data_IF_018214938260
#
_entry.id   IF_018214938260
#
_cell.length_a   1.000
_cell.length_b   1.000
_cell.length_c   1.000
_cell.angle_alpha   90.00
_cell.angle_beta   90.00
_cell.angle_gamma   90.00
#
_symmetry.space_group_name_H-M   'P 1'
#
loop_
_entity.id
_entity.type
_entity.pdbx_description
1 polymer ?
#
# COMPACT_ATOMS: atom_id res chain seq x y z
N UNK A 1 -5.84 -6.85 22.59
CA UNK A 1 -6.13 -5.28 22.18
C UNK A 1 -7.04 -5.26 21.05
N UNK A 2 -7.99 -3.98 20.88
CA UNK A 2 -8.80 -3.82 19.62
C UNK A 2 -8.00 -3.70 18.31
N UNK A 3 -8.73 -3.56 17.58
CA UNK A 3 -7.76 -2.93 15.88
C UNK A 3 -7.60 -1.87 15.77
N UNK A 4 -8.56 -0.74 16.22
CA UNK A 4 -8.39 0.84 16.69
C UNK A 4 -7.28 0.91 17.54
N UNK A 5 -7.11 0.16 18.55
CA UNK A 5 -6.13 0.57 19.96
C UNK A 5 -4.38 0.25 19.25
N UNK A 6 -4.19 -0.83 18.39
CA UNK A 6 -3.24 -1.34 17.46
C UNK A 6 -3.00 -0.15 16.41
N UNK A 7 -4.07 0.08 15.57
CA UNK A 7 -3.62 0.75 14.86
C UNK A 7 -2.71 2.70 15.28
N UNK A 8 -3.46 3.09 16.23
CA UNK A 8 -3.02 4.11 16.75
C UNK A 8 -1.68 4.19 17.21
N UNK A 9 -1.06 2.68 17.99
CA UNK A 9 0.09 2.36 18.58
C UNK A 9 1.06 2.27 17.76
N UNK A 10 0.53 1.33 16.25
CA UNK A 10 1.79 1.58 15.11
C UNK A 10 2.25 2.51 14.88
N UNK A 11 1.45 3.85 14.78
CA UNK A 11 1.97 5.30 14.33
C UNK A 11 2.88 5.79 15.43
N UNK A 12 2.31 5.85 16.36
CA UNK A 12 2.80 6.11 18.30
C UNK A 12 4.11 5.76 18.00
N UNK A 13 4.67 4.26 17.89
CA UNK A 13 5.93 3.65 17.64
C UNK A 13 6.73 4.03 16.27
N UNK A 14 6.09 4.07 15.40
CA UNK A 14 6.97 4.75 14.28
C UNK A 14 7.28 5.81 14.33
N UNK A 15 6.78 6.81 14.99
CA UNK A 15 7.19 8.30 14.78
C UNK A 15 8.19 8.41 16.53
N UNK A 16 8.07 7.74 17.41
CA UNK A 16 8.54 8.04 18.83
C UNK A 16 9.36 7.01 19.18
N UNK A 17 9.80 5.89 18.68
CA UNK A 17 10.46 4.83 19.29
C UNK A 17 11.58 4.37 18.26
N UNK A 18 12.87 3.89 18.44
CA UNK A 18 14.15 3.38 17.81
C UNK A 18 13.13 2.20 17.10
N UNK A 19 12.70 2.19 16.11
CA UNK A 19 12.05 0.65 15.39
C UNK A 19 12.64 0.56 14.23
N UNK A 20 13.90 1.38 13.88
CA UNK A 20 14.81 0.85 12.64
C UNK A 20 15.70 -0.42 12.84
N UNK A 21 16.04 -0.84 11.91
CA UNK A 21 16.52 -1.99 11.87
C UNK A 21 18.10 -1.56 12.37
N UNK A 22 18.44 -2.64 13.20
CA UNK A 22 19.62 -2.60 14.27
C UNK A 22 20.74 -2.69 13.39
N UNK A 23 21.18 -3.67 12.32
CA UNK A 23 21.99 -4.49 11.85
C UNK A 23 22.00 -4.57 10.50
N UNK A 24 21.17 -4.24 9.96
CA UNK A 24 20.54 -4.64 8.51
C UNK A 24 20.53 -2.86 7.74
N UNK A 25 20.93 -2.73 6.84
CA UNK A 25 20.72 -1.44 5.81
C UNK A 25 19.67 -2.11 4.97
N UNK A 26 19.46 -1.19 4.23
CA UNK A 26 18.86 -0.90 2.67
C UNK A 26 19.54 -1.48 1.61
N UNK A 27 20.05 -1.53 1.61
CA UNK A 27 21.20 -1.93 0.85
C UNK A 27 21.97 -0.62 -0.31
N UNK A 28 21.04 0.29 -0.17
CA UNK A 28 21.65 1.46 -1.74
C UNK A 28 23.05 2.13 -0.83
N UNK A 29 23.34 1.23 0.23
CA UNK A 29 24.85 1.99 0.29
C UNK A 29 25.95 1.04 -1.03
N UNK A 30 25.55 0.55 -1.55
CA UNK A 30 26.02 -0.20 -2.28
C UNK A 30 26.19 -0.33 -3.90
N UNK A 31 25.97 1.10 -4.01
CA UNK A 31 25.08 1.76 -5.47
C UNK A 31 25.33 3.17 -5.47
N UNK A 32 25.99 3.63 -6.09
CA UNK A 32 26.90 4.87 -6.47
C UNK A 32 26.39 5.10 -8.19
N UNK A 33 25.92 5.77 -8.44
CA UNK A 33 25.59 6.46 -10.06
C UNK A 33 26.57 6.83 -10.06
N UNK A 34 26.93 6.91 -11.80
CA UNK A 34 28.34 7.32 -12.13
C UNK A 34 28.23 8.73 -12.63
N UNK A 35 28.73 9.39 -12.10
CA UNK A 35 28.93 11.18 -11.93
C UNK A 35 29.30 11.57 -13.85
N UNK A 36 28.20 11.97 -14.57
CA UNK A 36 28.93 12.92 -15.61
C UNK A 36 29.00 14.14 -15.59
N UNK A 37 30.10 14.47 -15.90
CA UNK A 37 30.80 16.28 -15.70
C UNK A 37 30.25 16.47 -17.07
N UNK A 38 29.89 15.89 -18.10
CA UNK A 38 29.20 16.27 -19.37
C UNK A 38 28.06 16.09 -19.52
N UNK A 39 26.97 16.54 -18.78
CA UNK A 39 25.39 15.45 -18.76
C UNK A 39 24.76 16.11 -20.15
N UNK A 40 25.24 17.48 -21.26
CA UNK A 40 24.19 17.78 -22.54
C UNK A 40 23.19 17.90 -22.05
N UNK A 41 22.72 18.27 -20.93
CA UNK A 41 21.64 18.72 -20.57
C UNK A 41 20.81 19.76 -20.17
N UNK A 42 19.85 20.63 -19.81
CA UNK A 42 19.54 21.79 -19.36
C UNK A 42 19.07 21.26 -18.08
N UNK A 43 19.08 21.76 -16.59
CA UNK A 43 18.59 21.18 -15.76
C UNK A 43 16.86 21.54 -16.01
N UNK A 44 15.97 22.83 -16.61
CA UNK A 44 14.74 22.94 -17.43
C UNK A 44 14.55 21.78 -17.92
N UNK A 45 15.27 20.71 -18.57
CA UNK A 45 14.86 20.03 -19.68
C UNK A 45 14.46 18.73 -19.19
N UNK A 46 14.70 18.66 -17.58
CA UNK A 46 14.62 17.09 -16.59
C UNK A 46 13.09 17.01 -16.57
N UNK A 47 12.47 15.80 -17.20
CA UNK A 47 11.45 15.75 -16.94
C UNK A 47 10.91 14.48 -15.85
N UNK A 48 11.00 14.86 -14.89
CA UNK A 48 10.66 13.53 -14.20
C UNK A 48 8.74 13.06 -13.94
N UNK A 49 8.48 13.11 -14.69
CA UNK A 49 6.73 12.72 -14.88
C UNK A 49 6.97 11.19 -15.20
N UNK A 50 6.10 10.34 -14.79
CA UNK A 50 5.81 8.70 -14.67
C UNK A 50 4.64 8.13 -14.65
N UNK A 51 4.08 7.37 -15.67
CA UNK A 51 2.91 6.60 -16.04
C UNK A 51 2.64 5.65 -14.79
N UNK A 52 1.32 5.66 -13.91
CA UNK A 52 1.71 4.61 -12.74
C UNK A 52 -0.06 4.83 -12.93
N UNK A 53 -0.62 3.65 -13.11
CA UNK A 53 -1.94 2.85 -13.03
C UNK A 53 -2.69 3.60 -14.11
N UNK A 54 -2.26 3.79 -15.54
CA UNK A 54 -2.87 4.62 -16.52
C UNK A 54 -3.00 6.07 -16.35
N UNK A 55 -2.48 6.65 -14.91
CA UNK A 55 -2.15 8.09 -14.86
C UNK A 55 -1.05 8.49 -14.81
N UNK A 56 -0.45 10.09 -15.29
CA UNK A 56 0.72 10.43 -15.39
C UNK A 56 0.54 11.22 -13.91
N UNK A 57 1.96 10.88 -13.04
CA UNK A 57 2.37 11.43 -12.12
C UNK A 57 3.51 12.49 -12.20
N UNK A 58 3.15 13.19 -11.50
CA UNK A 58 4.46 14.67 -11.93
C UNK A 58 5.94 14.13 -11.41
N UNK A 59 5.78 13.64 -10.04
CA UNK A 59 7.32 12.66 -9.73
C UNK A 59 6.99 11.36 -10.02
N UNK A 60 8.20 10.73 -9.90
CA UNK A 60 7.62 9.31 -10.01
C UNK A 60 8.11 8.67 -8.06
N UNK A 61 7.07 9.39 -7.36
CA UNK A 61 6.80 8.90 -6.43
C UNK A 61 5.67 8.17 -5.78
N UNK A 62 5.47 7.43 -4.97
CA UNK A 62 4.11 7.94 -3.86
C UNK A 62 4.02 7.11 -2.71
N UNK A 63 3.04 7.88 -1.99
CA UNK A 63 3.27 7.39 -0.12
C UNK A 63 2.42 6.07 0.25
N UNK A 64 3.44 5.48 0.13
CA UNK A 64 2.74 4.36 0.66
C UNK A 64 1.72 4.36 1.75
N UNK A 65 0.88 3.08 1.68
CA UNK A 65 -0.05 3.30 2.78
C UNK A 65 0.32 2.83 4.09
N UNK A 66 0.23 3.72 5.25
CA UNK A 66 0.57 3.78 6.59
C UNK A 66 -0.87 3.41 7.39
N UNK A 67 -1.74 4.13 7.27
CA UNK A 67 -3.07 4.51 8.33
C UNK A 67 -4.17 4.38 8.15
N UNK A 68 -5.10 4.62 9.04
CA UNK A 68 -6.50 4.62 8.47
C UNK A 68 -7.75 3.86 9.81
N UNK A 69 -9.04 4.05 10.01
CA UNK A 69 -9.39 3.15 10.67
C UNK A 69 -9.13 3.22 12.56
N UNK A 70 -8.92 4.36 13.17
CA UNK A 70 -9.44 5.46 14.23
C UNK A 70 -9.63 7.05 13.73
N UNK A 71 -10.15 8.15 14.79
CA UNK A 71 -10.61 9.61 14.87
C UNK A 71 -9.57 9.83 13.76
N UNK A 72 -8.05 9.81 14.74
CA UNK A 72 -7.57 10.63 14.39
C UNK A 72 -6.18 10.90 13.21
N UNK A 73 -6.84 9.54 12.81
CA UNK A 73 -6.35 8.98 11.41
C UNK A 73 -6.91 9.57 9.53
N UNK A 74 -7.94 10.23 10.23
CA UNK A 74 -8.53 10.94 9.31
C UNK A 74 -8.12 12.05 8.78
N UNK A 75 -7.58 13.18 10.05
CA UNK A 75 -7.14 13.91 9.67
C UNK A 75 -5.08 13.61 8.85
N UNK A 76 -4.63 12.98 9.43
CA UNK A 76 -3.49 12.43 8.82
C UNK A 76 -3.77 11.82 7.00
N UNK A 77 -4.90 11.03 7.20
CA UNK A 77 -5.08 10.70 5.46
C UNK A 77 -5.81 12.02 4.54
N UNK A 78 -5.89 12.81 5.45
CA UNK A 78 -6.30 13.96 4.45
C UNK A 78 -4.95 14.95 4.24
N UNK A 79 -4.11 15.70 5.36
CA UNK A 79 -3.28 15.96 5.11
C UNK A 79 -2.25 15.42 3.85
N UNK A 80 -2.04 14.05 3.92
CA UNK A 80 -1.28 13.69 3.48
C UNK A 80 -1.67 13.44 1.90
N UNK A 81 -3.49 13.60 1.60
CA UNK A 81 -3.79 13.42 0.66
C UNK A 81 -3.87 14.79 -0.69
N UNK A 82 -3.80 16.14 0.47
CA UNK A 82 -3.76 17.33 0.35
C UNK A 82 -2.70 17.53 -0.48
N UNK A 83 -1.40 16.96 0.61
CA UNK A 83 0.25 17.14 -0.20
C UNK A 83 0.23 16.22 -1.43
N UNK A 84 0.09 15.02 -1.36
CA UNK A 84 0.12 14.52 -2.78
C UNK A 84 -0.46 14.75 -4.14
N UNK A 85 -1.78 15.62 -3.89
CA UNK A 85 -2.57 16.38 -4.95
C UNK A 85 -1.98 17.65 -5.15
N UNK A 86 -1.09 18.50 -4.37
CA UNK A 86 -0.19 19.33 -4.74
C UNK A 86 0.82 19.07 -5.14
N UNK A 87 1.88 17.98 -5.15
CA UNK A 87 2.84 17.57 -5.43
C UNK A 87 2.85 16.87 -7.12
N UNK A 88 1.77 16.57 -7.22
CA UNK A 88 1.17 15.06 -8.49
C UNK A 88 1.86 13.95 -8.20
N UNK A 89 1.77 13.71 -7.29
CA UNK A 89 2.09 11.85 -6.46
C UNK A 89 1.23 11.26 -6.48
N UNK A 90 1.00 9.77 -6.11
CA UNK A 90 0.36 8.96 -6.08
C UNK A 90 0.30 9.02 -4.32
N UNK A 91 -0.70 8.17 -3.72
CA UNK A 91 -1.26 7.86 -2.18
C UNK A 91 -1.92 7.04 -2.46
N UNK A 92 -1.53 5.65 -0.96
CA UNK A 92 -2.10 4.31 -1.00
C UNK A 92 -2.36 5.22 0.64
N UNK A 93 -3.45 4.43 0.83
CA UNK A 93 -4.59 4.35 2.46
C UNK A 93 -3.69 3.08 3.33
N UNK A 94 -4.18 3.38 4.50
CA UNK A 94 -3.24 1.76 5.45
C UNK A 94 -4.18 0.71 5.31
N UNK A 95 -4.40 -0.19 6.05
CA UNK A 95 -5.15 -1.45 5.62
C UNK A 95 -6.00 -0.96 6.08
N UNK A 96 -7.56 -1.16 5.03
CA UNK A 96 -8.83 -1.28 5.37
C UNK A 96 -9.69 -2.12 5.92
N UNK A 97 -9.31 -2.99 6.72
CA UNK A 97 -9.94 -4.40 6.93
C UNK A 97 -10.70 -3.79 8.26
N UNK A 98 -10.31 -2.46 9.24
CA UNK A 98 -10.90 -1.63 10.49
C UNK A 98 -12.56 -1.01 9.74
N UNK A 99 -12.43 -0.62 8.24
CA UNK A 99 -13.41 -0.04 8.36
C UNK A 99 -14.52 -1.07 7.19
N UNK A 100 -13.66 -2.05 6.45
CA UNK A 100 -14.79 -3.00 6.49
C UNK A 100 -15.50 -4.29 6.67
N UNK A 101 -14.85 -3.84 8.45
CA UNK A 101 -15.42 -5.06 9.45
C UNK A 101 -16.26 -3.79 10.26
N UNK A 102 -15.86 -2.49 10.64
CA UNK A 102 -16.73 -1.57 11.20
C UNK A 102 -16.89 -0.48 10.28
N UNK A 103 -18.24 -0.34 9.83
CA UNK A 103 -17.93 1.20 9.22
C UNK A 103 -18.33 2.52 9.46
N UNK A 104 -18.33 2.64 10.74
CA UNK A 104 -18.17 3.57 11.86
C UNK A 104 -16.77 4.48 11.44
N UNK A 105 -15.61 3.54 11.37
CA UNK A 105 -14.53 4.40 11.04
C UNK A 105 -14.17 4.58 9.16
N UNK A 106 -15.45 4.19 8.85
CA UNK A 106 -15.09 4.70 7.35
C UNK A 106 -14.60 6.38 6.69
N UNK A 107 -14.71 6.97 7.82
CA UNK A 107 -14.45 8.69 7.54
C UNK A 107 -12.82 8.85 7.14
N UNK A 108 -12.31 8.00 7.77
CA UNK A 108 -10.99 7.98 8.01
C UNK A 108 -10.22 7.59 6.90
N UNK A 109 -11.35 6.88 6.03
CA UNK A 109 -10.45 6.47 4.58
C UNK A 109 -10.94 7.39 3.70
N UNK A 110 -12.37 7.43 3.66
CA UNK A 110 -13.43 8.25 2.78
C UNK A 110 -13.00 9.89 2.69
N UNK A 111 -11.74 10.54 3.39
CA UNK A 111 -11.35 11.55 3.50
C UNK A 111 -10.64 11.73 1.99
N UNK A 112 -10.07 10.67 1.79
CA UNK A 112 -8.93 11.11 0.30
C UNK A 112 -9.55 11.17 -0.57
N UNK A 113 -10.97 10.86 -0.91
CA UNK A 113 -11.70 10.35 -1.99
C UNK A 113 -12.06 11.43 -3.01
N UNK A 114 -12.29 12.62 -2.73
CA UNK A 114 -12.28 14.26 -2.99
C UNK A 114 -11.09 14.48 -3.78
N UNK A 115 -9.69 13.85 -3.06
CA UNK A 115 -8.56 13.70 -4.15
C UNK A 115 -8.16 12.52 -5.23
N UNK A 116 -9.09 11.72 -5.68
CA UNK A 116 -9.27 10.32 -6.27
C UNK A 116 -9.27 10.57 -8.15
N UNK A 117 -9.62 11.80 -8.25
CA UNK A 117 -9.79 12.49 -9.71
C UNK A 117 -8.20 13.50 -10.16
N UNK A 118 -7.70 14.21 -8.99
CA UNK A 118 -6.48 14.64 -8.82
C UNK A 118 -5.35 13.78 -9.45
N UNK A 119 -4.97 12.80 -8.46
CA UNK A 119 -4.19 11.75 -7.99
C UNK A 119 -4.47 10.30 -7.70
N UNK A 120 -4.04 9.31 -8.47
CA UNK A 120 -4.14 8.01 -7.99
C UNK A 120 -4.36 7.75 -6.46
N UNK A 121 -5.32 6.69 -6.08
CA UNK A 121 -5.65 6.82 -4.55
C UNK A 121 -5.05 4.86 -4.90
N UNK A 122 -4.49 4.46 -3.77
CA UNK A 122 -4.40 3.15 -4.20
C UNK A 122 -5.27 2.35 -2.39
N UNK A 123 -5.93 1.87 -2.80
CA UNK A 123 -6.68 1.09 -1.50
C UNK A 123 -5.75 -0.23 -1.09
N UNK A 124 -5.99 -0.56 -0.12
CA UNK A 124 -5.35 -1.71 0.82
C UNK A 124 -5.79 -2.50 1.70
N UNK A 125 -5.91 -3.99 1.53
CA UNK A 125 -6.16 -4.94 2.41
C UNK A 125 -5.10 -5.80 2.73
N UNK A 126 -4.99 -6.70 3.47
CA UNK A 126 -4.39 -8.12 3.78
C UNK A 126 -4.71 -9.32 3.25
N UNK A 127 -3.32 -9.62 2.83
CA UNK A 127 -3.62 -11.12 2.00
C UNK A 127 -4.43 -12.14 3.40
N UNK A 128 -3.96 -12.36 4.15
CA UNK A 128 -4.88 -13.42 4.82
C UNK A 128 -5.74 -12.52 5.35
N UNK A 129 -6.69 -11.46 5.19
CA UNK A 129 -7.85 -11.57 5.34
C UNK A 129 -8.75 -11.51 4.09
N UNK A 130 -8.29 -11.14 2.92
CA UNK A 130 -8.74 -11.68 1.62
C UNK A 130 -8.76 -12.59 1.47
N UNK A 131 -7.62 -13.69 1.55
CA UNK A 131 -7.83 -15.03 1.97
C UNK A 131 -8.87 -15.47 2.45
N UNK A 132 -9.49 -15.10 3.38
CA UNK A 132 -10.20 -15.26 4.46
C UNK A 132 -11.74 -14.99 3.77
N UNK A 133 -11.99 -13.72 3.32
CA UNK A 133 -12.87 -13.68 2.86
C UNK A 133 -13.25 -14.27 1.10
N UNK A 134 -12.37 -14.49 0.44
CA UNK A 134 -12.21 -15.63 -0.76
C UNK A 134 -13.15 -17.02 -0.57
N UNK A 135 -12.98 -17.55 0.85
CA UNK A 135 -13.42 -18.82 1.34
C UNK A 135 -14.59 -18.60 1.81
N UNK A 136 -15.14 -17.26 2.26
CA UNK A 136 -16.08 -17.03 2.30
C UNK A 136 -17.28 -16.95 1.25
N UNK A 137 -16.69 -16.54 0.25
CA UNK A 137 -17.57 -16.07 -1.01
C UNK A 137 -17.64 -14.44 -0.42
N UNK A 138 -16.77 -13.73 -0.42
CA UNK A 138 -17.14 -12.38 0.18
C UNK A 138 -15.87 -11.00 -0.25
N UNK A 139 -15.29 -11.78 -1.21
CA UNK A 139 -13.74 -11.07 -1.56
C UNK A 139 -14.44 -10.32 -2.41
N UNK A 140 -14.84 -10.23 -3.53
CA UNK A 140 -15.37 -8.76 -4.76
C UNK A 140 -15.61 -8.02 -3.74
N UNK A 141 -16.95 -8.35 -3.15
CA UNK A 141 -17.89 -7.71 -2.79
C UNK A 141 -17.10 -6.91 -1.40
N UNK A 142 -15.72 -7.22 -0.95
CA UNK A 142 -15.23 -6.11 -0.02
C UNK A 142 -13.96 -5.71 -0.62
N UNK A 143 -13.90 -6.18 -1.65
CA UNK A 143 -12.87 -5.03 -2.71
C UNK A 143 -13.88 -4.18 -3.10
N UNK A 144 -14.79 -4.77 -3.70
CA UNK A 144 -15.84 -3.27 -4.70
C UNK A 144 -15.86 -2.27 -3.20
N UNK A 145 -16.27 -2.55 -2.61
CA UNK A 145 -16.35 -1.61 -1.07
C UNK A 145 -15.34 -0.96 -0.63
N UNK A 146 -14.23 -1.26 -0.66
CA UNK A 146 -12.87 -0.83 -0.59
C UNK A 146 -12.57 0.30 -1.69
N UNK A 147 -13.01 0.22 -3.21
CA UNK A 147 -12.73 0.96 -3.82
C UNK A 147 -13.61 2.03 -4.32
N UNK A 148 -14.88 1.91 -3.79
CA UNK A 148 -15.73 2.53 -3.37
C UNK A 148 -15.73 3.81 -2.40
N UNK A 149 -14.88 3.45 -1.62
CA UNK A 149 -14.84 4.02 0.20
C UNK A 149 -13.77 5.31 -0.68
N UNK A 150 -13.32 4.91 -1.24
CA UNK A 150 -11.94 6.02 -1.54
C UNK A 150 -11.48 6.32 -3.03
N UNK A 151 -12.40 5.97 -3.83
CA UNK A 151 -11.89 6.17 -5.51
C UNK A 151 -10.76 5.77 -5.91
N UNK A 152 -10.51 4.39 -5.64
CA UNK A 152 -9.24 3.96 -5.82
C UNK A 152 -9.06 3.64 -6.98
N UNK A 153 -7.50 3.97 -7.87
CA UNK A 153 -7.35 3.53 -9.40
C UNK A 153 -6.55 1.88 -9.13
N UNK A 154 -6.33 1.60 -7.79
CA UNK A 154 -5.40 0.01 -7.57
C UNK A 154 -5.62 -0.09 -6.09
N UNK A 155 -5.53 -1.69 -5.84
CA UNK A 155 -5.37 -2.03 -4.97
C UNK A 155 -4.73 -2.73 -4.21
N UNK A 156 -3.39 -1.93 -3.18
CA UNK A 156 -2.63 -3.12 -2.91
C UNK A 156 -2.85 -4.29 -2.12
N UNK A 157 -2.25 -5.43 -2.26
CA UNK A 157 -2.43 -6.82 -1.53
C UNK A 157 -1.38 -6.88 -0.58
N UNK A 158 -1.29 -6.35 0.72
CA UNK A 158 0.04 -6.51 1.56
C UNK A 158 0.52 -8.02 2.48
N UNK A 159 1.54 -8.47 2.13
CA UNK A 159 2.00 -9.51 2.40
C UNK A 159 2.84 -9.09 4.03
N UNK A 160 2.87 -9.54 5.25
CA UNK A 160 3.10 -9.28 6.18
C UNK A 160 3.32 -10.85 7.56
N UNK A 161 3.63 -11.71 6.73
CA UNK A 161 3.93 -12.97 7.72
C UNK A 161 4.80 -12.66 8.78
N UNK A 162 6.29 -12.54 9.05
CA UNK A 162 6.82 -11.90 10.23
C UNK A 162 6.13 -11.19 10.71
N UNK A 163 5.43 -10.05 10.37
CA UNK A 163 4.81 -9.55 11.62
C UNK A 163 3.23 -9.83 12.06
N UNK A 164 2.45 -10.98 11.36
CA UNK A 164 1.48 -11.85 11.93
C UNK A 164 1.96 -12.70 12.89
N UNK A 165 3.17 -13.16 12.84
CA UNK A 165 3.90 -14.20 13.84
C UNK A 165 4.24 -13.72 14.29
N UNK A 166 4.47 -12.10 14.94
CA UNK A 166 5.28 -11.61 15.79
C UNK A 166 4.49 -11.17 16.84
N UNK A 167 3.51 -10.51 16.45
CA UNK A 167 2.45 -9.95 16.62
C UNK A 167 1.78 -10.39 17.70
N UNK A 168 1.11 -10.25 19.55
CA UNK A 168 0.68 -11.27 19.83
C UNK A 168 -1.38 -11.71 19.29
N UNK A 169 -1.69 -11.14 18.94
CA UNK A 169 -2.66 -11.27 18.33
C UNK A 169 -2.94 -11.09 16.58
N UNK A 170 -1.48 -11.67 16.03
CA UNK A 170 -1.52 -11.71 15.02
C UNK A 170 -2.01 -12.88 14.17
N UNK A 171 -2.63 -13.23 12.73
CA UNK A 171 -3.30 -14.10 11.83
C UNK A 171 -2.53 -14.79 11.05
N UNK A 172 -0.97 -15.65 11.82
CA UNK A 172 -0.03 -16.31 10.77
C UNK A 172 -0.83 -17.36 9.62
N UNK A 173 -2.46 -17.16 9.23
CA UNK A 173 -2.94 -18.04 8.34
C UNK A 173 -2.56 -17.75 6.73
N UNK A 174 -1.52 -17.58 5.84
CA UNK A 174 -1.14 -17.63 4.66
C UNK A 174 -1.17 -18.58 3.67
N UNK A 175 -2.38 -19.36 4.12
CA UNK A 175 -2.36 -20.90 3.14
C UNK A 175 -3.22 -19.85 2.22
N UNK A 176 -3.67 -20.26 1.02
CA UNK A 176 -4.91 -19.89 0.19
C UNK A 176 -4.33 -18.35 -1.02
N UNK A 177 -2.93 -17.82 -0.02
CA UNK A 177 -2.74 -16.21 -0.52
C UNK A 177 -2.80 -15.95 -1.55
N UNK A 178 -1.53 -17.35 -2.53
CA UNK A 178 -1.35 -16.92 -3.99
C UNK A 178 -2.38 -17.18 -4.65
N UNK A 179 -3.45 -17.73 -4.62
CA UNK A 179 -4.67 -18.44 -5.54
C UNK A 179 -5.40 -17.14 -4.92
N UNK A 180 -5.92 -16.34 -4.07
CA UNK A 180 -6.30 -15.12 -3.78
C UNK A 180 -5.74 -14.15 -4.53
N UNK A 181 -4.12 -14.48 -4.61
CA UNK A 181 -3.52 -12.76 -5.37
C UNK A 181 -4.02 -13.42 -6.59
N UNK A 182 -3.97 -14.39 -7.36
CA UNK A 182 -4.80 -14.65 -8.52
C UNK A 182 -5.77 -14.87 -9.26
N UNK A 183 -7.19 -14.84 -8.41
CA UNK A 183 -8.16 -14.43 -8.12
C UNK A 183 -8.51 -12.99 -8.50
N UNK A 184 -7.75 -12.03 -7.68
CA UNK A 184 -8.09 -10.75 -7.63
C UNK A 184 -7.08 -10.03 -8.97
N UNK A 185 -5.99 -10.58 -9.55
CA UNK A 185 -5.71 -10.13 -10.72
C UNK A 185 -6.85 -10.53 -12.20
N UNK A 186 -7.24 -11.32 -12.12
CA UNK A 186 -8.19 -12.13 -12.66
C UNK A 186 -9.55 -10.98 -12.52
N UNK A 187 -10.72 -10.94 -11.62
CA UNK A 187 -11.51 -10.26 -11.41
C UNK A 187 -11.84 -8.88 -10.50
N UNK A 188 -10.52 -7.84 -10.22
CA UNK A 188 -10.23 -7.01 -9.56
C UNK A 188 -10.64 -5.82 -11.15
N UNK A 189 -11.88 -5.02 -10.85
CA UNK A 189 -11.68 -4.02 -11.63
C UNK A 189 -10.51 -2.67 -12.08
N UNK A 190 -9.39 -3.10 -11.17
CA UNK A 190 -8.23 -1.94 -10.88
C UNK A 190 -7.36 -2.39 -10.80
N UNK A 191 -5.92 -2.15 -11.24
CA UNK A 191 -4.85 -3.15 -10.77
C UNK A 191 -4.46 -3.30 -9.84
N UNK A 192 -4.33 -4.29 -9.16
CA UNK A 192 -3.34 -5.25 -8.37
C UNK A 192 -1.69 -5.06 -8.40
N UNK A 193 -1.48 -4.59 -7.06
CA UNK A 193 0.04 -3.84 -6.31
C UNK A 193 0.11 -5.10 -5.07
N UNK A 194 1.19 -5.95 -5.43
CA UNK A 194 1.30 -7.25 -4.10
C UNK A 194 2.69 -6.80 -3.11
N UNK A 195 2.46 -6.28 -2.11
CA UNK A 195 3.13 -5.26 -1.28
C UNK A 195 4.17 -6.26 -0.17
N UNK A 196 5.39 -6.17 0.34
CA UNK A 196 5.82 -5.97 1.39
C UNK A 196 5.76 -5.40 2.48
N UNK A 197 5.62 -5.33 3.65
CA UNK A 197 5.99 -4.70 4.82
C UNK A 197 7.51 -3.80 5.54
N UNK A 198 7.92 -3.91 4.96
CA UNK A 198 9.48 -3.88 5.98
C UNK A 198 10.57 -5.28 5.45
N UNK A 199 9.67 -6.21 5.55
CA UNK A 199 11.22 -7.60 5.39
C UNK A 199 10.96 -7.97 3.73
N UNK A 200 10.44 -7.64 3.28
CA UNK A 200 11.15 -7.22 1.59
C UNK A 200 10.72 -8.58 0.60
N UNK A 201 10.58 -8.47 -0.70
CA UNK A 201 9.94 -9.61 -1.45
C UNK A 201 11.82 -9.85 -2.40
N UNK A 202 11.73 -11.46 -1.63
CA UNK A 202 12.33 -12.12 -3.07
C UNK A 202 12.31 -12.27 -4.00
N UNK A 203 13.46 -12.47 -5.29
CA UNK A 203 12.95 -12.94 -6.69
C UNK A 203 12.62 -13.79 -6.74
N UNK A 204 12.37 -15.01 -5.68
CA UNK A 204 11.47 -16.33 -5.73
C UNK A 204 10.21 -15.80 -5.37
N UNK A 205 9.59 -14.98 -4.71
CA UNK A 205 8.12 -14.79 -4.31
C UNK A 205 7.77 -13.64 -5.18
N UNK A 206 8.81 -12.66 -6.07
CA UNK A 206 8.12 -11.99 -7.17
C UNK A 206 7.89 -12.68 -8.77
N UNK A 207 8.97 -13.83 -9.11
CA UNK A 207 8.74 -15.15 -10.09
C UNK A 207 7.40 -15.63 -9.56
N UNK A 208 6.54 -15.94 -8.90
CA UNK A 208 5.71 -16.78 -8.18
C UNK A 208 4.90 -15.49 -8.15
N UNK A 209 4.35 -14.25 -7.93
CA UNK A 209 3.23 -13.64 -8.41
C UNK A 209 3.28 -12.84 -9.40
N UNK A 210 4.63 -13.07 -10.41
CA UNK A 210 4.25 -12.90 -11.84
C UNK A 210 3.30 -14.17 -12.35
N UNK A 211 3.80 -15.27 -12.09
CA UNK A 211 3.44 -16.69 -12.67
C UNK A 211 1.63 -16.71 -12.42
N UNK A 212 1.26 -15.61 -11.66
CA UNK A 212 -0.43 -15.54 -11.37
C UNK A 212 -0.38 -14.42 -11.94
N UNK A 213 -0.16 -13.70 -12.92
CA UNK A 213 -0.54 -12.45 -13.73
C UNK A 213 -0.22 -10.72 -12.85
N UNK A 214 0.62 -10.96 -11.12
CA UNK A 214 1.02 -9.59 -10.76
C UNK A 214 1.86 -8.98 -11.45
N UNK A 215 1.43 -7.88 -11.96
CA UNK A 215 2.24 -6.99 -12.78
C UNK A 215 2.88 -5.86 -12.04
N UNK A 216 2.50 -5.72 -10.58
CA UNK A 216 3.12 -4.61 -10.15
C UNK A 216 3.28 -4.99 -8.35
N UNK A 217 4.40 -4.89 -8.28
CA UNK A 217 4.97 -5.32 -6.60
C UNK A 217 5.22 -4.46 -6.12
N UNK A 218 5.35 -4.04 -4.50
CA UNK A 218 6.26 -3.03 -3.64
C UNK A 218 7.37 -4.16 -2.99
N UNK A 219 8.95 -3.59 -3.01
CA UNK A 219 9.19 -4.30 -1.88
C UNK A 219 10.07 -4.04 -1.25
N UNK A 220 8.94 -3.08 -0.40
CA UNK A 220 9.16 -2.25 0.43
C UNK A 220 9.21 -2.88 1.97
#
# INVERSE_FOLDING_TARGET
>A
MSITSRKRSHVELAIGADVSFRSKTNGLERYAFEYNALPEIDLADVDTSALFVGRTLRLPLLITGMTGGYPEAEKINTELAEACAALGVAMGVGSMRAALEDPSLASSFRCVRPFADSVPIVANIGAVQAARWLRMGQLDTMVGRALEMTGAAALAVHLNPLQELAQPEGEPEFRGVLQTIEHLVRTSPVAIIVKEVGAGLSRRVVDRLSSVGVEHVDVA
#
